data_IF_850019594253
#
_entry.id   IF_850019594253
#
_cell.length_a   1.000
_cell.length_b   1.000
_cell.length_c   1.000
_cell.angle_alpha   90.00
_cell.angle_beta   90.00
_cell.angle_gamma   90.00
#
_symmetry.space_group_name_H-M   'P 1'
#
loop_
_entity.id
_entity.type
_entity.pdbx_description
1 polymer ?
#
# COMPACT_ATOMS: atom_id res chain seq x y z
N UNK A 1 -7.48 19.77 -8.36
CA UNK A 1 -7.23 18.91 -7.26
C UNK A 1 -6.09 19.45 -6.75
N UNK A 2 -5.87 19.20 -5.48
CA UNK A 2 -4.62 19.53 -4.55
C UNK A 2 -3.91 18.39 -4.29
N UNK A 3 -2.94 17.95 -5.04
CA UNK A 3 -1.43 17.12 -5.05
C UNK A 3 -2.03 16.34 -3.48
N UNK A 4 -1.48 17.26 -2.82
CA UNK A 4 -1.62 16.63 -0.83
C UNK A 4 -2.94 15.86 -0.65
N UNK A 5 -4.27 16.01 -1.47
CA UNK A 5 -5.35 15.01 -1.30
C UNK A 5 -4.91 13.88 -1.82
N UNK A 6 -4.34 13.52 -2.59
CA UNK A 6 -3.93 12.43 -3.43
C UNK A 6 -3.22 11.36 -2.82
N UNK A 7 -1.89 12.10 -2.48
CA UNK A 7 -1.01 11.56 -1.33
C UNK A 7 -1.86 11.22 0.11
N UNK A 8 -2.40 12.02 0.87
CA UNK A 8 -3.04 11.20 1.68
C UNK A 8 -4.11 9.72 1.61
N UNK A 9 -4.60 10.12 0.26
CA UNK A 9 -5.70 8.90 0.17
C UNK A 9 -4.56 7.58 0.13
N UNK A 10 -3.52 7.90 -0.58
CA UNK A 10 -2.35 6.77 -1.08
C UNK A 10 -2.03 6.47 -0.01
N UNK A 11 -1.30 7.14 1.40
CA UNK A 11 -1.19 7.20 2.54
C UNK A 11 -1.93 6.08 3.22
N UNK A 12 -3.28 6.68 3.20
CA UNK A 12 -4.69 6.13 3.75
C UNK A 12 -4.98 4.50 3.36
N UNK A 13 -4.65 4.06 2.18
CA UNK A 13 -4.65 2.68 1.42
C UNK A 13 -3.68 1.99 2.12
N UNK A 14 -2.10 2.62 1.46
CA UNK A 14 -1.19 1.66 2.38
C UNK A 14 -1.08 1.12 3.39
N UNK A 15 -1.39 2.04 4.44
CA UNK A 15 -1.68 1.39 5.83
C UNK A 15 -3.02 0.68 6.00
N UNK A 16 -3.68 0.93 5.43
CA UNK A 16 -5.15 -0.19 5.25
C UNK A 16 -4.31 -1.42 4.76
N UNK A 17 -3.78 -1.67 3.74
CA UNK A 17 -3.27 -2.78 3.06
C UNK A 17 -2.64 -3.81 4.01
N UNK A 18 -1.57 -2.63 5.20
CA UNK A 18 -0.97 -3.37 5.91
C UNK A 18 -1.49 -3.71 6.66
N UNK A 19 -2.19 -3.15 7.48
CA UNK A 19 -2.84 -3.14 8.58
C UNK A 19 -4.05 -4.77 8.57
N UNK A 20 -5.02 -4.32 7.38
CA UNK A 20 -5.60 -6.05 6.48
C UNK A 20 -4.52 -6.86 6.85
N UNK A 21 -3.39 -6.92 6.18
CA UNK A 21 -2.24 -8.01 6.23
C UNK A 21 -1.68 -8.49 7.25
N UNK A 22 -1.80 -8.13 8.45
CA UNK A 22 -1.39 -8.62 9.44
C UNK A 22 -2.57 -9.31 10.38
N UNK A 23 -3.90 -8.28 10.29
CA UNK A 23 -4.97 -9.14 11.06
C UNK A 23 -5.24 -10.29 10.13
N UNK A 24 -5.10 -10.35 8.74
CA UNK A 24 -5.36 -11.30 8.42
C UNK A 24 -4.49 -13.07 8.75
N UNK A 25 -3.33 -12.30 8.98
CA UNK A 25 -2.05 -13.31 9.61
C UNK A 25 -2.45 -13.54 10.53
N UNK A 26 -2.77 -13.10 11.25
CA UNK A 26 -3.23 -13.53 13.12
C UNK A 26 -4.22 -14.01 12.94
N UNK A 27 -5.79 -13.65 12.57
CA UNK A 27 -6.98 -14.08 12.87
C UNK A 27 -7.62 -14.84 11.17
N UNK A 28 -6.45 -15.34 10.39
CA UNK A 28 -7.10 -16.35 9.41
C UNK A 28 -7.82 -17.52 9.90
N UNK A 29 -7.54 -18.25 10.80
CA UNK A 29 -8.64 -19.09 10.86
C UNK A 29 -9.90 -19.03 10.99
N UNK A 30 -9.71 -18.02 12.11
CA UNK A 30 -11.25 -17.19 12.05
C UNK A 30 -11.70 -16.80 10.72
N UNK A 31 -10.96 -16.31 10.37
CA UNK A 31 -11.82 -15.57 8.91
C UNK A 31 -12.05 -16.66 8.35
N UNK A 32 -11.33 -17.54 7.88
CA UNK A 32 -11.49 -18.76 6.94
C UNK A 32 -13.04 -19.34 7.45
N UNK A 33 -13.58 -19.12 8.46
CA UNK A 33 -14.57 -19.68 8.99
C UNK A 33 -15.77 -18.79 8.21
N UNK A 34 -15.69 -17.73 7.75
CA UNK A 34 -16.33 -17.01 6.89
C UNK A 34 -16.51 -16.99 5.98
N UNK A 35 -18.00 -17.65 5.13
CA UNK A 35 -18.21 -17.97 3.60
C UNK A 35 -17.80 -16.85 2.99
N UNK A 36 -17.89 -15.32 3.37
CA UNK A 36 -17.36 -14.28 1.91
C UNK A 36 -15.83 -14.15 2.10
N UNK A 37 -15.46 -14.57 3.04
CA UNK A 37 -13.89 -13.89 3.48
C UNK A 37 -13.21 -14.06 2.51
N UNK A 38 -13.07 -14.93 1.47
CA UNK A 38 -11.93 -14.97 0.37
C UNK A 38 -12.28 -14.32 -0.37
N UNK A 39 -13.78 -13.89 -1.02
CA UNK A 39 -14.03 -12.44 -2.03
C UNK A 39 -13.70 -11.49 -1.20
N UNK A 40 -13.55 -11.55 0.42
CA UNK A 40 -12.38 -9.87 0.72
C UNK A 40 -11.13 -9.94 0.45
N UNK A 41 -10.86 -11.49 0.71
CA UNK A 41 -9.38 -11.34 0.36
C UNK A 41 -9.17 -11.07 -1.04
N UNK A 42 -9.33 -11.53 -2.34
CA UNK A 42 -9.39 -10.99 -3.26
C UNK A 42 -9.54 -10.16 -3.66
N UNK A 43 -10.23 -9.56 -2.75
CA UNK A 43 -10.64 -7.75 -3.37
C UNK A 43 -9.80 -7.25 -2.63
N UNK A 44 -8.95 -7.13 -1.68
CA UNK A 44 -7.94 -6.24 -1.01
C UNK A 44 -6.43 -6.94 -1.48
N UNK A 45 -6.73 -8.36 -2.10
CA UNK A 45 -5.22 -8.77 -2.92
C UNK A 45 -5.32 -7.77 -4.48
N UNK A 46 -6.42 -7.20 -5.11
CA UNK A 46 -6.83 -6.94 -6.53
C UNK A 46 -6.05 -5.58 -5.76
N UNK A 47 -6.98 -4.65 -4.85
CA UNK A 47 -6.81 -3.24 -4.36
C UNK A 47 -5.16 -3.12 -4.43
N UNK A 48 -4.68 -4.22 -3.68
CA UNK A 48 -3.12 -3.77 -3.37
C UNK A 48 -2.32 -3.76 -4.85
N UNK A 49 -2.80 -4.84 -5.68
CA UNK A 49 -1.90 -4.60 -7.20
C UNK A 49 -2.01 -3.03 -7.52
N UNK A 50 -3.24 -2.76 -7.22
CA UNK A 50 -3.13 -1.40 -8.03
C UNK A 50 -2.76 0.12 -6.87
N UNK A 51 -2.79 -0.50 -6.05
CA UNK A 51 -2.10 0.63 -4.98
C UNK A 51 -0.38 0.46 -4.86
N UNK A 52 0.45 -0.47 -5.43
CA UNK A 52 1.00 -0.93 -5.51
C UNK A 52 1.71 0.17 -7.23
N UNK A 53 0.91 -0.26 -8.11
CA UNK A 53 1.32 0.39 -9.56
C UNK A 53 0.70 2.03 -9.23
N UNK A 54 0.08 2.54 -8.51
CA UNK A 54 -0.05 3.71 -8.74
C UNK A 54 1.17 4.23 -7.38
N UNK A 55 0.99 3.69 -6.49
CA UNK A 55 2.25 4.32 -5.86
C UNK A 55 4.02 4.42 -6.44
N UNK A 56 4.17 3.52 -7.19
CA UNK A 56 5.23 3.49 -7.98
C UNK A 56 5.19 4.65 -9.66
N UNK A 57 4.59 4.99 -9.79
CA UNK A 57 4.00 6.27 -10.50
C UNK A 57 4.63 7.70 -9.70
N UNK A 58 3.59 7.57 -8.14
CA UNK A 58 4.32 8.60 -7.45
C UNK A 58 5.30 8.91 -7.17
N UNK A 59 5.72 7.91 -6.69
CA UNK A 59 7.51 7.67 -6.41
C UNK A 59 8.61 8.55 -7.34
N UNK A 60 8.57 7.48 -8.82
CA UNK A 60 8.85 8.25 -9.71
C UNK A 60 8.75 9.54 -9.90
N UNK A 61 7.45 10.40 -10.04
CA UNK A 61 7.27 11.96 -10.53
C UNK A 61 7.76 12.09 -9.01
N UNK A 62 7.61 12.05 -7.54
CA UNK A 62 8.07 12.57 -6.28
C UNK A 62 9.53 13.10 -6.81
N UNK A 63 10.35 11.35 -6.91
CA UNK A 63 12.02 11.73 -6.77
C UNK A 63 12.27 12.69 -8.73
N UNK A 64 12.01 12.69 -9.49
CA UNK A 64 12.07 13.65 -10.78
C UNK A 64 11.99 15.08 -9.94
N UNK A 65 10.67 15.12 -9.00
CA UNK A 65 10.60 16.62 -8.92
C UNK A 65 11.54 17.19 -7.90
N UNK A 66 11.99 15.96 -7.02
CA UNK A 66 12.45 16.52 -5.98
C UNK A 66 14.19 16.76 -6.32
N UNK A 67 15.00 15.68 -7.40
CA UNK A 67 16.44 16.20 -8.05
C UNK A 67 15.84 17.24 -8.40
N UNK A 68 15.14 17.77 -9.53
CA UNK A 68 15.14 19.28 -9.92
C UNK A 68 14.54 20.20 -9.14
N UNK A 69 15.15 20.12 -8.09
CA UNK A 69 14.55 21.19 -7.08
C UNK A 69 15.82 21.57 -6.44
N UNK A 70 16.36 23.39 -6.51
CA UNK A 70 17.50 23.88 -5.83
C UNK A 70 17.42 23.80 -4.45
N UNK A 71 16.66 23.62 -3.99
CA UNK A 71 16.39 23.39 -2.24
C UNK A 71 15.50 22.46 -1.76
N UNK A 72 16.28 21.49 -1.09
CA UNK A 72 15.07 20.09 -0.60
C UNK A 72 14.40 20.58 0.42
N UNK A 73 13.57 20.38 1.01
CA UNK A 73 12.66 20.54 2.07
C UNK A 73 12.56 19.09 3.17
N UNK A 74 13.42 19.12 4.42
CA UNK A 74 13.42 17.84 4.98
C UNK A 74 12.36 17.02 5.19
N UNK A 75 11.30 17.79 5.62
CA UNK A 75 9.64 17.25 5.94
C UNK A 75 9.60 16.34 4.39
N UNK A 76 9.51 16.84 3.40
CA UNK A 76 9.41 15.90 2.38
C UNK A 76 10.53 15.00 1.55
N UNK A 77 11.70 14.55 2.21
CA UNK A 77 12.24 13.93 2.40
C UNK A 77 12.24 12.73 3.20
N UNK A 78 11.77 13.15 4.01
CA UNK A 78 10.82 12.06 5.46
C UNK A 78 9.28 11.32 4.79
N UNK A 79 8.87 12.13 4.51
CA UNK A 79 7.34 11.89 3.78
C UNK A 79 7.93 10.12 2.40
N UNK A 80 8.76 10.90 1.69
CA UNK A 80 9.11 9.83 0.55
C UNK A 80 10.22 8.66 1.34
N UNK A 81 10.42 8.78 2.32
CA UNK A 81 11.26 7.20 3.13
C UNK A 81 9.75 7.00 3.65
N UNK A 82 9.01 7.41 4.22
CA UNK A 82 7.55 6.91 4.99
C UNK A 82 7.15 6.08 4.12
N UNK A 83 6.73 6.91 2.23
CA UNK A 83 5.70 6.13 1.40
C UNK A 83 6.27 5.25 0.98
N UNK A 84 8.48 4.95 0.82
CA UNK A 84 9.15 3.76 -0.09
C UNK A 84 8.87 2.69 1.45
N UNK A 85 8.90 2.77 2.19
CA UNK A 85 8.82 1.54 3.71
C UNK A 85 7.14 0.98 3.00
N UNK A 86 6.55 1.46 3.38
CA UNK A 86 5.05 1.46 3.18
C UNK A 86 4.51 0.50 2.11
N UNK A 87 5.08 0.91 1.03
CA UNK A 87 4.72 0.62 0.00
C UNK A 87 5.35 -0.54 -0.60
N UNK A 88 7.05 -1.18 0.02
CA UNK A 88 7.51 -2.82 0.17
C UNK A 88 6.60 -3.42 1.40
N UNK A 89 6.20 -3.00 2.15
CA UNK A 89 5.65 -3.97 3.15
C UNK A 89 4.22 -4.15 2.34
N UNK A 90 3.10 -3.24 1.56
CA UNK A 90 2.24 -3.55 0.76
C UNK A 90 2.78 -4.48 -0.20
N UNK A 91 3.50 -4.44 -0.93
CA UNK A 91 4.50 -5.40 -2.00
C UNK A 91 4.35 -6.72 -1.55
N UNK A 92 5.13 -6.52 0.08
CA UNK A 92 5.35 -7.80 0.46
C UNK A 92 3.83 -8.88 1.04
N UNK A 93 3.10 -7.57 1.59
CA UNK A 93 1.52 -8.14 1.95
C UNK A 93 1.08 -8.70 0.42
N UNK A 94 1.05 -8.23 -0.32
CA UNK A 94 0.37 -8.82 -1.38
C UNK A 94 0.76 -9.60 -1.95
N UNK A 95 1.76 -10.11 -1.83
CA UNK A 95 2.49 -11.46 -2.04
C UNK A 95 1.90 -12.28 -1.46
N UNK A 96 2.09 -11.87 0.02
CA UNK A 96 1.23 -13.09 1.33
C UNK A 96 -0.27 -13.47 0.84
N UNK A 97 -1.03 -12.18 0.44
CA UNK A 97 -2.63 -12.52 0.46
C UNK A 97 -2.53 -13.78 -0.66
N UNK A 98 -1.75 -13.17 -1.77
CA UNK A 98 -2.06 -14.07 -2.92
C UNK A 98 -1.38 -15.31 -2.70
N UNK A 99 -0.39 -15.73 -2.01
CA UNK A 99 -0.47 -16.74 -1.49
C UNK A 99 -1.30 -17.71 -0.38
N UNK A 100 -2.47 -16.91 -0.41
CA UNK A 100 -3.87 -17.80 1.18
C UNK A 100 -4.43 -17.70 -0.22
N UNK A 101 -4.72 -17.12 -1.03
CA UNK A 101 -5.88 -17.36 -2.23
C UNK A 101 -6.08 -18.94 -2.43
N UNK A 102 -7.32 -19.80 -1.88
CA UNK A 102 -7.19 -21.04 -2.12
C UNK A 102 -7.81 -21.77 -3.28
N UNK A 103 -8.48 -20.72 -4.14
CA UNK A 103 -8.81 -20.96 -5.92
C UNK A 103 -10.03 -22.30 -5.64
#
# INVERSE_FOLDING_TARGET
>A
MRLEKVYKYQLILLIFIVIFGIQHYYLQNFNFEWMYYEKVLNSVFLLSIFTVLFSLIFLIFGSIKTINRKKTIEIEKTFLIINLILYYFTVWISLYLLSQIRG
#
